data_IF_654051490208
#
_entry.id   IF_654051490208
#
_cell.length_a   1.000
_cell.length_b   1.000
_cell.length_c   1.000
_cell.angle_alpha   90.00
_cell.angle_beta   90.00
_cell.angle_gamma   90.00
#
_symmetry.space_group_name_H-M   'P 1'
#
loop_
_entity.id
_entity.type
_entity.pdbx_description
1 polymer ?
#
# COMPACT_ATOMS: atom_id res chain seq x y z
N UNK A 1 -11.19 -2.06 -20.33
CA UNK A 1 -9.83 -0.84 -20.25
C UNK A 1 -8.88 -1.02 -20.22
N UNK A 2 -8.31 -0.26 -21.35
CA UNK A 2 -6.64 -0.48 -22.11
C UNK A 2 -5.69 -0.15 -20.43
N UNK A 3 -4.72 -1.04 -20.11
CA UNK A 3 -3.85 -0.25 -18.82
C UNK A 3 -2.62 -0.09 -18.87
N UNK A 4 -2.34 1.08 -18.40
CA UNK A 4 -0.87 1.35 -18.33
C UNK A 4 0.00 1.17 -17.35
N UNK A 5 1.60 2.00 -17.13
CA UNK A 5 2.38 1.75 -16.39
C UNK A 5 3.56 2.63 -16.61
N UNK A 6 3.73 2.85 -15.35
CA UNK A 6 5.50 3.69 -15.41
C UNK A 6 6.18 3.21 -14.33
N UNK A 7 7.51 2.91 -14.80
CA UNK A 7 8.42 2.56 -13.39
C UNK A 7 9.39 3.94 -13.21
N UNK A 8 9.71 4.57 -11.82
CA UNK A 8 10.28 5.76 -11.56
C UNK A 8 10.88 5.16 -10.40
N UNK A 9 12.02 6.07 -10.12
CA UNK A 9 13.12 6.05 -8.94
C UNK A 9 12.34 6.85 -7.97
N UNK A 10 12.82 6.51 -6.79
CA UNK A 10 12.83 6.89 -5.35
C UNK A 10 13.58 6.39 -4.81
N UNK A 11 13.79 7.54 -3.19
CA UNK A 11 14.76 7.29 -2.27
C UNK A 11 15.06 5.71 -2.05
N UNK A 12 13.86 5.19 -1.70
CA UNK A 12 13.98 4.12 -1.73
C UNK A 12 13.97 2.46 -2.40
N UNK A 13 14.39 3.49 -3.65
CA UNK A 13 14.74 2.16 -5.53
C UNK A 13 13.33 2.65 -6.21
N UNK A 14 13.15 1.87 -6.80
CA UNK A 14 12.04 1.74 -7.89
C UNK A 14 11.08 1.33 -7.50
N UNK A 15 9.87 2.31 -7.85
CA UNK A 15 9.00 2.03 -7.57
C UNK A 15 7.47 2.19 -8.98
N UNK A 16 6.66 1.68 -9.04
CA UNK A 16 5.67 1.18 -10.21
C UNK A 16 4.49 1.55 -9.73
N UNK A 17 3.86 2.28 -11.06
CA UNK A 17 2.66 3.09 -10.99
C UNK A 17 1.63 2.46 -12.30
N UNK A 18 0.32 1.74 -11.80
CA UNK A 18 -0.37 1.23 -13.32
C UNK A 18 -1.79 1.94 -13.15
N UNK A 19 -2.36 2.44 -13.83
CA UNK A 19 -3.77 3.37 -14.55
C UNK A 19 -4.61 2.78 -15.38
N UNK A 20 -5.54 3.40 -15.71
CA UNK A 20 -6.84 3.12 -16.35
C UNK A 20 -7.60 4.64 -16.58
N UNK A 21 -8.43 4.27 -17.26
CA UNK A 21 -9.01 5.69 -17.52
C UNK A 21 -10.27 6.41 -16.25
N UNK A 22 -10.38 5.07 -15.86
CA UNK A 22 -10.88 5.62 -14.02
C UNK A 22 -10.33 5.69 -13.26
N UNK A 23 -8.64 5.25 -13.60
CA UNK A 23 -7.75 5.81 -12.00
C UNK A 23 -6.87 4.85 -12.20
N UNK A 24 -5.96 5.14 -10.70
CA UNK A 24 -4.92 4.50 -10.35
C UNK A 24 -5.32 2.70 -10.32
N UNK A 25 -4.77 1.54 -10.65
CA UNK A 25 -5.07 0.32 -10.28
C UNK A 25 -4.18 -0.36 -10.19
N UNK A 26 -3.31 0.10 -9.63
CA UNK A 26 -1.80 -0.54 -8.96
C UNK A 26 -0.62 0.52 -8.55
N UNK A 27 -0.29 0.04 -7.22
CA UNK A 27 1.19 0.79 -6.90
C UNK A 27 1.87 -0.49 -6.13
N UNK A 28 3.11 -0.67 -7.06
CA UNK A 28 4.13 -1.58 -6.56
C UNK A 28 5.37 -0.60 -5.65
N UNK A 29 5.12 -1.03 -4.80
CA UNK A 29 6.53 -0.69 -3.52
C UNK A 29 7.64 -0.71 -4.37
N UNK A 30 8.63 0.00 -3.64
CA UNK A 30 10.03 0.37 -4.64
C UNK A 30 11.09 -0.90 -4.07
N UNK A 31 11.42 -1.53 -5.30
CA UNK A 31 12.35 -2.49 -4.93
C UNK A 31 14.06 -1.71 -5.43
N UNK A 32 15.38 -2.76 -5.53
CA UNK A 32 16.38 -2.07 -5.62
C UNK A 32 16.72 -1.98 -7.50
N UNK A 33 15.65 -2.87 -8.15
CA UNK A 33 16.43 -2.52 -9.57
C UNK A 33 14.93 -2.68 -10.39
N UNK A 34 14.79 -1.86 -11.53
CA UNK A 34 13.34 -1.63 -11.83
C UNK A 34 13.14 -2.87 -12.45
N UNK A 35 13.61 -3.49 -13.25
CA UNK A 35 13.43 -4.95 -13.49
C UNK A 35 12.86 -5.76 -12.83
N UNK A 36 12.92 -5.69 -11.84
CA UNK A 36 12.51 -6.18 -10.30
C UNK A 36 11.05 -5.71 -10.18
N UNK A 37 11.28 -4.37 -10.29
CA UNK A 37 9.41 -3.70 -10.02
C UNK A 37 8.58 -3.97 -11.15
N UNK A 38 9.09 -3.93 -12.38
CA UNK A 38 8.82 -4.13 -13.49
C UNK A 38 7.60 -5.26 -13.39
N UNK A 39 8.72 -6.72 -13.06
CA UNK A 39 8.49 -7.99 -13.19
C UNK A 39 6.90 -7.94 -11.73
N UNK A 40 7.56 -7.68 -11.18
CA UNK A 40 6.12 -7.62 -9.82
C UNK A 40 5.18 -7.11 -10.34
N UNK A 41 5.00 -6.26 -11.03
CA UNK A 41 4.21 -5.21 -11.21
C UNK A 41 3.29 -6.36 -13.03
N UNK A 42 3.99 -6.28 -13.39
CA UNK A 42 3.17 -6.94 -14.60
C UNK A 42 3.45 -8.32 -14.17
N UNK A 43 3.39 -9.16 -13.19
CA UNK A 43 3.02 -10.56 -12.74
C UNK A 43 1.28 -10.57 -12.41
N UNK A 44 0.88 -9.14 -11.81
CA UNK A 44 -0.67 -9.12 -11.58
C UNK A 44 -1.09 -7.82 -12.47
N UNK A 45 -0.52 -7.45 -13.44
CA UNK A 45 -0.96 -6.63 -14.43
C UNK A 45 -0.84 -7.07 -15.93
N UNK A 46 -1.09 -8.32 -16.19
CA UNK A 46 0.16 -9.04 -17.37
C UNK A 46 -0.46 -8.10 -19.06
N UNK A 47 -1.36 -7.38 -19.09
CA UNK A 47 -1.73 -6.71 -20.31
C UNK A 47 -1.37 -5.41 -19.44
N UNK A 48 -0.33 -4.83 -18.79
CA UNK A 48 -0.47 -3.51 -19.05
C UNK A 48 0.89 -3.19 -19.80
N UNK A 49 0.73 -1.96 -20.63
CA UNK A 49 1.81 -1.12 -21.75
C UNK A 49 2.51 -0.10 -20.96
N UNK A 50 3.77 -0.03 -21.39
CA UNK A 50 4.44 0.82 -20.70
C UNK A 50 3.65 2.25 -21.62
N UNK A 51 3.68 3.77 -21.01
CA UNK A 51 3.61 4.84 -21.18
C UNK A 51 3.30 6.21 -20.47
N UNK A 52 3.89 7.16 -21.34
CA UNK A 52 3.62 8.51 -20.45
C UNK A 52 2.57 8.59 -19.86
N UNK A 53 2.64 8.86 -18.52
CA UNK A 53 2.04 9.30 -17.48
C UNK A 53 0.82 10.52 -17.54
N UNK A 54 -0.33 10.65 -17.52
CA UNK A 54 -0.84 11.82 -17.44
C UNK A 54 -1.12 12.88 -16.57
N UNK A 55 -1.32 14.21 -17.30
CA UNK A 55 -0.85 14.68 -15.91
C UNK A 55 -1.29 14.52 -14.22
N UNK A 56 -2.74 14.09 -14.04
CA UNK A 56 -3.03 13.23 -12.52
C UNK A 56 -1.99 12.62 -12.47
N UNK A 57 -1.87 11.14 -13.48
CA UNK A 57 -0.91 10.34 -12.80
C UNK A 57 0.64 10.59 -12.62
N UNK A 58 1.27 11.58 -13.56
CA UNK A 58 2.17 12.19 -13.26
C UNK A 58 2.49 12.82 -11.77
N UNK A 59 1.24 13.71 -11.32
CA UNK A 59 1.47 13.93 -10.08
C UNK A 59 1.15 13.25 -8.50
N UNK A 60 0.49 11.85 -9.01
CA UNK A 60 0.87 10.81 -8.25
C UNK A 60 2.38 9.91 -8.17
N UNK A 61 2.85 10.29 -9.14
CA UNK A 61 4.13 9.82 -8.96
C UNK A 61 5.38 10.30 -8.51
N UNK A 62 5.34 12.24 -8.94
CA UNK A 62 5.93 13.03 -7.96
C UNK A 62 5.69 13.40 -6.49
N UNK A 63 4.14 12.83 -6.17
CA UNK A 63 3.86 12.69 -4.52
C UNK A 63 4.31 11.41 -4.00
N UNK A 64 4.47 10.65 -4.56
CA UNK A 64 5.04 9.31 -4.50
C UNK A 64 6.59 9.57 -4.30
N UNK A 65 7.38 9.88 -5.24
CA UNK A 65 8.85 10.47 -4.88
C UNK A 65 9.12 11.17 -3.82
N UNK A 66 7.86 12.01 -3.50
CA UNK A 66 8.57 13.26 -2.08
C UNK A 66 8.06 12.31 -1.02
N UNK A 67 7.32 11.60 -1.04
CA UNK A 67 6.81 10.44 0.33
C UNK A 67 8.19 9.84 0.60
N UNK A 68 8.71 9.35 -0.11
CA UNK A 68 9.89 8.30 -0.05
C UNK A 68 10.92 9.36 0.46
N UNK A 69 11.23 10.45 -0.10
CA UNK A 69 11.89 11.41 0.41
C UNK A 69 11.86 11.55 1.83
N UNK A 70 10.78 11.13 2.60
CA UNK A 70 10.34 11.70 3.83
C UNK A 70 9.21 12.83 3.82
N UNK A 71 8.78 13.74 3.12
CA UNK A 71 7.96 14.03 3.20
C UNK A 71 6.53 13.96 3.24
N UNK A 72 5.92 15.03 4.24
CA UNK A 72 4.25 14.37 4.74
C UNK A 72 3.19 14.28 3.06
N UNK A 73 2.96 13.41 2.75
CA UNK A 73 2.00 13.81 1.60
C UNK A 73 0.97 13.14 2.15
N UNK A 74 -0.38 13.79 1.63
CA UNK A 74 -1.68 13.12 1.47
C UNK A 74 -2.34 12.72 0.26
N UNK A 75 -3.04 11.52 0.07
CA UNK A 75 -3.06 10.45 -1.65
C UNK A 75 -4.36 10.75 -1.65
N UNK A 76 -5.49 11.30 -0.37
CA UNK A 76 -6.34 11.11 -0.54
C UNK A 76 -7.32 11.28 -1.71
N UNK A 77 -7.29 12.51 -2.40
CA UNK A 77 -7.40 12.98 -4.09
C UNK A 77 -7.03 12.00 -4.45
N UNK A 78 -6.54 10.70 -4.68
CA UNK A 78 -6.05 9.87 -5.72
C UNK A 78 -6.94 9.71 -6.03
N UNK A 79 -7.43 9.39 -7.61
CA UNK A 79 -8.54 8.67 -8.47
C UNK A 79 -8.10 6.72 -8.14
N UNK A 80 -8.92 6.08 -7.97
CA UNK A 80 -8.50 4.56 -7.83
C UNK A 80 -9.82 3.83 -8.36
N UNK A 81 -9.39 2.66 -9.53
CA UNK A 81 -10.16 1.78 -10.13
C UNK A 81 -10.15 0.81 -9.43
N UNK A 82 -11.05 0.51 -8.19
CA UNK A 82 -11.24 -0.99 -7.32
C UNK A 82 -12.52 -1.48 -8.20
N UNK A 83 -12.53 -1.30 -9.13
CA UNK A 83 -14.09 -2.41 -9.78
C UNK A 83 -13.58 -4.12 -9.62
N UNK A 84 -12.52 -4.24 -10.04
CA UNK A 84 -12.16 -5.47 -10.03
C UNK A 84 -11.83 -6.13 -8.32
N UNK A 85 -12.34 -5.24 -7.47
CA UNK A 85 -12.38 -6.08 -5.70
C UNK A 85 -13.69 -6.33 -5.28
N UNK A 86 -13.78 -6.87 -4.31
CA UNK A 86 -15.64 -7.35 -3.84
C UNK A 86 -15.97 -6.23 -3.00
N UNK A 87 -17.10 -5.69 -2.68
CA UNK A 87 -17.38 -4.91 -2.23
C UNK A 87 -16.87 -4.94 -0.14
N UNK A 88 -16.76 -5.88 0.21
CA UNK A 88 -16.16 -5.56 1.48
C UNK A 88 -14.57 -5.30 1.63
N UNK A 89 -13.96 -5.63 0.08
CA UNK A 89 -12.54 -5.43 0.43
C UNK A 89 -12.68 -3.64 0.02
N UNK A 90 -13.46 -2.97 -0.61
CA UNK A 90 -13.59 -1.83 -1.56
C UNK A 90 -14.05 -0.94 -0.09
N UNK A 91 -14.99 -1.84 0.90
CA UNK A 91 -15.19 -1.01 2.11
C UNK A 91 -14.20 -0.94 2.91
N UNK A 92 -13.32 -2.03 3.18
CA UNK A 92 -11.89 -1.80 3.72
C UNK A 92 -10.73 -1.10 3.54
N UNK A 93 -11.13 -1.12 2.28
CA UNK A 93 -9.67 -0.03 1.55
C UNK A 93 -10.14 1.55 1.84
N UNK A 94 -11.94 1.49 1.37
CA UNK A 94 -12.26 3.23 1.75
C UNK A 94 -12.03 3.59 3.72
N UNK A 95 -11.98 2.62 4.19
CA UNK A 95 -11.75 3.08 5.78
C UNK A 95 -9.93 3.23 6.16
N UNK A 96 -8.96 2.28 5.29
CA UNK A 96 -8.03 2.37 5.20
C UNK A 96 -7.58 3.57 4.85
N UNK A 97 -8.20 3.94 3.83
CA UNK A 97 -7.66 5.60 3.28
C UNK A 97 -8.29 7.06 4.15
N UNK A 98 -9.10 6.65 5.01
CA UNK A 98 -9.17 7.74 5.93
C UNK A 98 -7.90 7.72 7.38
N UNK A 99 -7.22 6.48 7.12
CA UNK A 99 -6.09 6.91 8.43
C UNK A 99 -5.10 8.02 7.52
N UNK A 100 -4.80 9.10 8.37
CA UNK A 100 -3.74 10.26 8.09
C UNK A 100 -2.74 9.56 8.03
N UNK A 101 -1.52 10.53 7.60
CA UNK A 101 0.25 10.21 7.63
C UNK A 101 0.42 10.04 9.48
N UNK A 102 1.14 9.39 9.78
CA UNK A 102 1.69 8.65 11.37
C UNK A 102 0.15 8.10 12.20
N UNK A 103 -0.88 7.52 11.35
CA UNK A 103 -2.16 7.24 12.33
C UNK A 103 -1.90 6.02 11.67
N UNK A 104 -1.83 5.20 13.02
CA UNK A 104 -2.01 3.61 13.07
C UNK A 104 -3.46 2.64 13.36
N UNK A 105 -3.73 1.97 12.98
CA UNK A 105 -5.05 0.91 13.51
C UNK A 105 -4.83 -0.08 13.49
N UNK A 106 -5.56 -1.46 14.36
CA UNK A 106 -4.82 -2.92 14.14
C UNK A 106 -6.45 -3.51 13.13
N UNK A 107 -6.20 -4.73 12.57
CA UNK A 107 -6.91 -5.44 12.14
C UNK A 107 -8.52 -5.25 12.91
N UNK A 108 -8.53 -5.38 14.10
CA UNK A 108 -10.00 -5.54 14.63
C UNK A 108 -10.28 -3.81 14.53
N UNK A 109 -9.60 -3.12 14.94
CA UNK A 109 -9.68 -1.11 14.55
C UNK A 109 -10.29 -1.39 13.51
N UNK A 110 -9.53 -1.48 12.62
CA UNK A 110 -10.31 -1.30 10.64
C UNK A 110 -11.81 -2.00 11.29
N UNK A 111 -11.78 -3.45 11.01
CA UNK A 111 -13.20 -4.08 11.22
C UNK A 111 -14.25 -3.26 11.81
N UNK A 112 -14.09 -2.77 13.29
CA UNK A 112 -14.80 -2.06 13.67
C UNK A 112 -15.38 -0.54 12.75
N UNK A 113 -14.22 -0.06 12.37
CA UNK A 113 -14.90 1.08 11.45
C UNK A 113 -15.68 0.74 10.38
N UNK A 114 -15.44 -0.74 9.62
CA UNK A 114 -16.66 -0.81 9.09
C UNK A 114 -18.11 -1.34 9.54
N UNK A 115 -18.27 -1.42 10.71
CA UNK A 115 -19.13 -2.03 11.48
C UNK A 115 -19.30 -3.36 11.55
N UNK A 116 -18.19 -3.64 11.61
CA UNK A 116 -18.38 -5.52 11.78
C UNK A 116 -17.22 -6.08 13.02
N UNK A 117 -17.70 -6.81 14.18
CA UNK A 117 -16.84 -7.17 15.29
C UNK A 117 -17.11 -8.43 15.30
N UNK A 118 -17.51 -9.05 14.40
CA UNK A 118 -17.43 -10.64 14.32
C UNK A 118 -15.75 -10.65 14.55
N UNK A 119 -15.70 -12.19 14.58
CA UNK A 119 -14.43 -12.89 14.86
C UNK A 119 -13.76 -13.27 13.56
N UNK A 120 -14.24 -13.40 12.47
CA UNK A 120 -13.60 -13.41 11.30
C UNK A 120 -13.23 -11.72 10.88
N UNK A 121 -13.83 -10.90 11.37
CA UNK A 121 -13.57 -9.53 10.51
C UNK A 121 -12.57 -8.85 10.63
N UNK A 122 -11.49 -9.11 11.63
CA UNK A 122 -10.14 -9.42 11.66
C UNK A 122 -9.05 -9.56 10.53
N UNK A 123 -9.50 -11.02 10.23
CA UNK A 123 -8.88 -11.65 9.19
C UNK A 123 -9.37 -11.38 8.01
N UNK A 124 -10.87 -10.94 7.55
CA UNK A 124 -10.63 -9.95 6.66
C UNK A 124 -10.22 -9.01 6.16
N UNK A 125 -9.94 -8.22 7.07
CA UNK A 125 -9.26 -6.98 6.81
C UNK A 125 -7.72 -7.66 6.84
N UNK A 126 -7.22 -8.61 7.47
CA UNK A 126 -5.88 -9.02 7.12
C UNK A 126 -5.42 -9.34 5.88
N UNK A 127 -6.40 -10.08 5.45
CA UNK A 127 -6.40 -10.42 3.96
C UNK A 127 -6.66 -9.56 2.61
N UNK A 128 -7.84 -8.83 3.02
CA UNK A 128 -7.39 -7.18 2.26
C UNK A 128 -6.32 -6.38 2.50
N UNK A 129 -5.37 -6.56 3.43
CA UNK A 129 -4.18 -6.07 3.61
C UNK A 129 -3.67 -6.27 2.70
N UNK A 130 -3.21 -7.47 2.80
CA UNK A 130 -2.00 -8.75 2.21
C UNK A 130 -2.31 -8.69 0.13
N UNK A 131 -3.55 -8.80 0.00
CA UNK A 131 -4.20 -8.12 -1.63
C UNK A 131 -4.61 -6.99 -1.92
N UNK A 132 -4.01 -5.71 -1.00
CA UNK A 132 -3.97 -4.62 -1.34
C UNK A 132 -3.34 -4.13 -3.28
N UNK A 133 -3.86 -3.85 -3.98
CA UNK A 133 -3.51 -3.21 -5.16
C UNK A 133 -2.69 -2.21 -5.39
N UNK A 134 -3.05 -1.51 -4.49
CA UNK A 134 -2.48 0.22 -4.64
C UNK A 134 -1.99 0.36 -3.11
N UNK A 135 -1.04 -0.40 -2.98
CA UNK A 135 -0.05 0.06 -1.82
C UNK A 135 0.54 1.17 -1.53
N UNK A 136 0.77 1.88 -0.55
CA UNK A 136 0.71 3.50 -0.10
C UNK A 136 -0.20 4.19 0.12
N UNK A 137 -1.23 4.54 -1.19
CA UNK A 137 -2.19 4.86 -1.39
C UNK A 137 -3.19 4.74 -1.01
N UNK A 138 -3.62 3.10 -0.66
CA UNK A 138 -4.49 2.33 0.31
C UNK A 138 -3.22 2.01 1.43
N UNK A 139 -3.02 2.37 2.61
CA UNK A 139 -2.28 2.74 3.54
C UNK A 139 -2.44 1.41 4.41
N UNK A 140 -1.99 0.31 3.66
CA UNK A 140 -1.58 -0.97 4.63
C UNK A 140 -0.85 -1.02 5.71
N UNK A 141 0.48 -0.24 5.61
CA UNK A 141 1.15 -0.16 6.29
C UNK A 141 0.78 0.49 7.67
N UNK A 142 -0.32 1.28 7.83
CA UNK A 142 -0.79 1.61 8.56
C UNK A 142 -2.19 0.76 9.41
N UNK A 143 -1.74 -0.31 8.92
CA UNK A 143 -2.85 -1.10 9.61
C UNK A 143 -1.73 -2.29 10.55
N UNK A 144 -2.09 -2.91 11.41
CA UNK A 144 -1.21 -3.44 11.76
C UNK A 144 -2.29 -4.72 12.63
N UNK A 145 -1.23 -5.83 12.86
CA UNK A 145 -1.83 -6.88 13.48
C UNK A 145 -1.29 -6.99 15.36
N UNK A 146 -3.05 -7.45 15.74
CA UNK A 146 -2.66 -7.50 17.06
C UNK A 146 -1.15 -7.14 18.35
N UNK A 147 -0.82 -6.48 18.92
CA UNK A 147 -0.01 -6.17 19.31
C UNK A 147 0.97 -5.21 18.89
N UNK A 148 0.24 -4.43 18.30
CA UNK A 148 1.20 -3.52 17.03
C UNK A 148 2.65 -4.18 16.03
N UNK A 149 2.36 -5.11 15.81
CA UNK A 149 3.07 -6.31 15.26
C UNK A 149 2.68 -5.81 13.44
N UNK A 150 3.57 -6.03 12.59
CA UNK A 150 3.36 -6.05 11.12
C UNK A 150 3.01 -7.75 10.86
N UNK A 151 1.52 -7.26 10.38
CA UNK A 151 0.89 -8.07 9.96
C UNK A 151 1.37 -8.73 8.16
N UNK A 152 1.14 -10.05 8.13
CA UNK A 152 1.90 -10.62 6.65
C UNK A 152 1.83 -10.14 5.78
N UNK A 153 3.25 -9.51 5.13
CA UNK A 153 3.23 -8.86 3.55
C UNK A 153 3.54 -10.04 2.86
N UNK A 154 2.52 -9.99 1.46
CA UNK A 154 2.86 -11.34 0.70
C UNK A 154 3.93 -11.21 -0.45
N UNK A 155 4.03 -9.56 -0.16
CA UNK A 155 5.55 -9.32 -1.38
C UNK A 155 7.07 -9.82 -0.76
N UNK A 156 8.19 -9.88 -1.51
CA UNK A 156 9.08 -10.15 -1.16
C UNK A 156 9.72 -8.84 -0.44
N UNK A 157 10.44 -8.97 0.60
CA UNK A 157 10.68 -7.09 1.19
C UNK A 157 9.83 -6.73 1.89
N UNK A 158 8.46 -7.16 1.93
CA UNK A 158 7.38 -6.12 2.17
C UNK A 158 7.78 -5.66 3.76
N UNK A 159 7.77 -6.48 4.70
CA UNK A 159 7.80 -6.37 5.73
C UNK A 159 8.97 -5.03 6.32
N UNK A 160 10.00 -5.66 5.64
CA UNK A 160 10.71 -4.18 5.50
C UNK A 160 10.41 -2.70 4.96
N UNK A 161 9.90 -3.20 3.77
CA UNK A 161 9.69 -1.50 3.28
C UNK A 161 8.19 -1.22 4.21
N UNK A 162 7.55 -1.96 4.61
CA UNK A 162 6.67 -1.49 5.74
C UNK A 162 7.03 -0.76 6.56
N UNK A 163 8.19 -1.23 7.53
CA UNK A 163 8.70 -1.11 8.41
C UNK A 163 9.23 0.32 8.31
N UNK A 164 10.22 0.35 6.95
CA UNK A 164 10.70 1.99 6.74
C UNK A 164 9.59 3.09 6.35
N UNK A 165 8.20 2.74 5.63
CA UNK A 165 7.31 3.74 5.60
C UNK A 165 6.76 4.27 6.99
N UNK A 166 7.06 3.04 7.64
CA UNK A 166 6.19 3.32 8.97
C UNK A 166 6.97 4.59 9.90
N UNK A 167 8.43 4.32 9.94
CA UNK A 167 9.81 5.02 10.06
C UNK A 167 9.14 6.19 9.52
N UNK A 168 9.51 6.32 8.23
CA UNK A 168 9.73 7.41 7.47
C UNK A 168 8.30 8.75 8.29
N UNK A 169 6.80 7.99 8.66
CA UNK A 169 5.80 8.66 9.03
C UNK A 169 5.79 8.84 10.59
N UNK A 170 7.76 8.34 10.58
CA UNK A 170 7.62 8.83 12.70
C UNK A 170 6.92 8.27 13.33
N UNK A 171 6.19 7.13 13.18
CA UNK A 171 5.74 6.08 13.82
C UNK A 171 6.65 4.89 14.42
N UNK A 172 7.15 5.46 15.95
CA UNK A 172 8.01 4.59 16.76
C UNK A 172 7.56 3.51 17.25
N UNK A 173 8.38 2.32 16.54
CA UNK A 173 7.99 0.76 17.28
C UNK A 173 9.23 0.54 18.21
N UNK A 174 8.11 -0.32 19.25
CA UNK A 174 9.26 -0.94 20.21
C UNK A 174 10.24 -2.51 19.63
N UNK A 175 11.46 -1.95 19.84
CA UNK A 175 12.54 -3.14 19.13
C UNK A 175 11.58 -4.23 19.51
N UNK A 176 11.58 -5.30 18.62
CA UNK A 176 10.99 -6.66 18.98
C UNK A 176 11.78 -7.10 20.14
N UNK A 177 11.21 -7.42 21.51
CA UNK A 177 12.13 -8.00 22.28
C UNK A 177 12.98 -9.73 21.60
N UNK A 178 13.71 -9.31 21.37
CA UNK A 178 14.86 -10.81 21.45
C UNK A 178 14.15 -11.59 22.93
N UNK A 179 13.14 -12.34 22.46
CA UNK A 179 13.37 -13.84 23.48
C UNK A 179 14.78 -14.58 23.36
N UNK A 180 15.20 -13.82 24.72
CA UNK A 180 16.76 -14.40 24.94
C UNK A 180 16.47 -16.02 25.55
N UNK A 181 16.13 -16.57 24.52
CA UNK A 181 15.89 -18.20 24.73
C UNK A 181 16.91 -18.44 26.40
N UNK A 182 16.78 -18.63 27.76
CA UNK A 182 17.17 -19.21 28.79
C UNK A 182 16.99 -20.86 28.41
#
# INVERSE_FOLDING_TARGET
MKTHYVIFETALGFAGLAWNEAGVTRFQLPAAKAETTTRNLLRRAPDAEAAEPPTAIAQTVEAAKRYFAGEKVDFSDVMLDLSGQDDLFRAIYAAARRLGYGETTTYGGLAKAIGRSDWEAARDVGQAMAKNPVALIIPCHRVLAAGGKIGGFSAPGGAETKAKMLALEGVEREPAQRSLGL
#
